data_IF_606022107807
#
_entry.id   IF_606022107807
#
_cell.length_a   1.000
_cell.length_b   1.000
_cell.length_c   1.000
_cell.angle_alpha   90.00
_cell.angle_beta   90.00
_cell.angle_gamma   90.00
#
_symmetry.space_group_name_H-M   'P 1'
#
loop_
_entity.id
_entity.type
_entity.pdbx_description
1 polymer ?
#
# COMPACT_ATOMS: atom_id res chain seq x y z
N UNK A 1 -5.56 -1.25 19.29
CA UNK A 1 -5.92 -0.20 19.21
C UNK A 1 -6.31 -0.11 17.63
N UNK A 2 -8.37 -0.42 17.43
CA UNK A 2 -8.39 -0.60 16.27
C UNK A 2 -8.11 0.42 15.02
N UNK A 3 -7.37 0.58 13.84
CA UNK A 3 -7.11 1.25 12.79
C UNK A 3 -7.89 1.34 12.03
N UNK A 4 -8.70 2.90 12.10
CA UNK A 4 -9.82 3.24 11.25
C UNK A 4 -9.26 4.13 9.71
N UNK A 5 -9.57 3.94 8.74
CA UNK A 5 -8.98 4.07 7.52
C UNK A 5 -9.97 5.28 7.12
N UNK A 6 -10.29 6.35 6.65
CA UNK A 6 -10.78 6.96 5.96
C UNK A 6 -10.47 7.53 4.72
N UNK A 7 -11.53 7.08 3.49
CA UNK A 7 -11.11 7.55 2.33
C UNK A 7 -12.19 8.67 1.88
N UNK A 8 -11.33 9.66 1.37
CA UNK A 8 -11.73 11.06 0.89
C UNK A 8 -12.13 11.57 -0.27
N UNK A 9 -12.96 11.56 -1.11
CA UNK A 9 -12.94 12.35 -2.71
C UNK A 9 -13.21 14.27 -2.66
N UNK A 10 -12.17 14.43 -3.39
CA UNK A 10 -12.30 15.64 -3.27
C UNK A 10 -12.07 16.41 -4.44
N UNK A 11 -12.74 17.48 -4.79
CA UNK A 11 -12.22 18.34 -6.78
C UNK A 11 -11.08 18.47 -6.94
N UNK A 12 -10.72 17.92 -7.82
CA UNK A 12 -9.34 18.12 -8.42
C UNK A 12 -8.63 19.96 -8.78
N UNK A 13 -10.04 20.62 -9.12
CA UNK A 13 -9.96 21.83 -9.23
C UNK A 13 -9.87 22.86 -8.37
N UNK A 14 -10.46 22.17 -7.46
CA UNK A 14 -10.27 23.02 -6.24
C UNK A 14 -9.47 22.94 -5.20
N UNK A 15 -8.63 21.26 -5.36
CA UNK A 15 -7.51 21.32 -4.87
C UNK A 15 -6.10 22.14 -5.12
N UNK A 16 -6.34 21.80 -6.58
CA UNK A 16 -5.35 22.63 -7.38
C UNK A 16 -5.32 24.38 -7.15
N UNK A 17 -6.71 25.25 -7.16
CA UNK A 17 -6.43 25.77 -6.95
C UNK A 17 -6.54 26.92 -5.25
N UNK A 18 -6.40 26.00 -4.30
CA UNK A 18 -6.24 26.00 -2.85
C UNK A 18 -4.74 26.00 -2.75
N UNK A 19 -4.09 24.67 -3.41
CA UNK A 19 -2.62 25.11 -3.43
C UNK A 19 -1.81 26.10 -4.52
N UNK A 20 -2.73 26.55 -5.25
CA UNK A 20 -2.13 27.58 -6.06
C UNK A 20 -2.44 29.06 -5.37
N UNK A 21 -3.63 29.22 -4.11
CA UNK A 21 -3.62 30.14 -3.27
C UNK A 21 -2.53 30.16 -2.13
N UNK A 22 -1.76 28.86 -1.81
CA UNK A 22 -1.27 28.65 -0.96
C UNK A 22 0.40 28.85 -0.83
N UNK A 23 0.46 28.74 -2.19
CA UNK A 23 1.90 28.62 -2.61
C UNK A 23 2.35 27.74 -2.33
N UNK A 24 3.25 28.18 -1.38
CA UNK A 24 5.27 27.09 -0.60
C UNK A 24 4.16 26.68 0.64
N UNK A 25 3.08 27.08 1.29
CA UNK A 25 2.39 26.98 2.72
C UNK A 25 1.47 25.82 2.39
N UNK A 26 1.39 24.87 3.39
CA UNK A 26 0.69 23.62 3.93
C UNK A 26 -0.58 24.08 3.57
N UNK A 27 -1.35 23.18 2.86
CA UNK A 27 -2.64 23.42 2.69
C UNK A 27 -3.62 22.10 3.23
N UNK A 28 -4.43 22.32 4.28
CA UNK A 28 -5.27 21.88 5.52
C UNK A 28 -6.18 20.84 5.13
N UNK A 29 -6.25 19.23 4.65
CA UNK A 29 -7.01 18.90 4.05
C UNK A 29 -8.73 19.45 4.28
N UNK A 30 -8.46 20.04 5.79
CA UNK A 30 -10.28 20.60 6.51
C UNK A 30 -10.40 21.51 5.40
N UNK A 31 -9.83 22.22 4.45
CA UNK A 31 -9.84 23.69 3.68
C UNK A 31 -10.51 23.31 2.60
N UNK A 32 -10.31 21.60 2.22
CA UNK A 32 -11.45 21.06 0.87
C UNK A 32 -12.94 20.84 1.35
N UNK A 33 -13.45 20.72 0.65
CA UNK A 33 -14.98 20.54 0.55
C UNK A 33 -14.79 18.93 -0.09
N UNK A 34 -15.15 18.13 0.70
CA UNK A 34 -15.25 16.71 0.59
C UNK A 34 -16.32 16.54 0.06
N UNK A 35 -16.28 15.98 -1.53
CA UNK A 35 -17.92 15.51 -1.92
C UNK A 35 -18.33 14.24 -1.31
N UNK A 36 -17.83 12.93 -0.94
CA UNK A 36 -18.02 11.75 -0.30
C UNK A 36 -16.73 11.43 0.24
N UNK A 37 -17.44 10.35 1.36
CA UNK A 37 -16.68 9.55 2.37
C UNK A 37 -17.01 8.73 3.10
N UNK A 38 -16.16 7.36 2.95
CA UNK A 38 -16.04 6.47 3.64
C UNK A 38 -15.30 5.65 5.01
N UNK A 39 -15.82 5.00 5.67
CA UNK A 39 -14.90 4.62 6.81
C UNK A 39 -15.05 3.39 6.77
N UNK A 40 -13.56 2.58 6.60
CA UNK A 40 -13.50 1.04 7.39
C UNK A 40 -12.92 0.70 8.36
N UNK A 41 -13.34 0.31 9.51
CA UNK A 41 -13.19 0.00 10.90
C UNK A 41 -12.33 -1.38 10.85
N UNK A 42 -11.99 -1.39 11.83
CA UNK A 42 -11.02 -2.83 11.49
C UNK A 42 -9.91 -3.04 10.32
N UNK A 43 -9.20 -1.98 9.58
CA UNK A 43 -8.68 -2.18 8.83
C UNK A 43 -7.36 -2.76 8.84
N UNK A 44 -6.98 -2.87 10.03
CA UNK A 44 -5.76 -3.14 10.96
C UNK A 44 -6.43 -4.26 11.65
N UNK A 45 -6.65 -5.78 11.66
CA UNK A 45 -7.08 -6.38 13.04
C UNK A 45 -5.86 -7.37 13.68
N UNK A 46 -5.55 -6.58 14.38
CA UNK A 46 -4.07 -7.24 15.41
C UNK A 46 -4.89 -8.46 16.34
N UNK A 47 -6.58 -8.54 16.01
CA UNK A 47 -6.49 -9.92 17.13
C UNK A 47 -6.19 -11.29 16.22
N UNK A 48 -5.92 -11.25 14.83
CA UNK A 48 -5.58 -12.29 14.11
C UNK A 48 -4.55 -12.70 14.56
N UNK A 49 -3.96 -14.39 15.12
CA UNK A 49 -2.57 -14.77 15.59
C UNK A 49 -1.79 -14.55 13.82
N UNK A 50 -0.18 -14.68 14.46
CA UNK A 50 0.48 -13.70 13.35
C UNK A 50 0.63 -15.41 12.22
N UNK A 51 -0.16 -16.32 12.24
CA UNK A 51 -0.06 -17.21 11.50
C UNK A 51 -1.35 -17.30 11.06
N UNK A 52 -2.23 -16.93 11.34
CA UNK A 52 -3.65 -17.55 10.38
C UNK A 52 -3.89 -15.91 9.02
N UNK A 53 -2.86 -16.04 8.52
CA UNK A 53 -3.45 -15.04 7.30
C UNK A 53 -4.82 -14.63 6.67
N UNK A 54 -5.29 -14.28 7.12
CA UNK A 54 -6.83 -13.17 6.90
C UNK A 54 -6.27 -12.55 5.36
N UNK A 55 -6.56 -13.35 3.89
CA UNK A 55 -6.39 -12.62 2.61
C UNK A 55 -6.56 -11.44 2.82
N UNK A 56 -8.00 -10.93 3.10
CA UNK A 56 -8.55 -9.86 3.40
C UNK A 56 -7.80 -8.80 4.36
N UNK A 57 -6.98 -9.21 5.08
CA UNK A 57 -6.66 -8.23 6.02
C UNK A 57 -5.72 -7.50 5.83
N UNK A 58 -5.60 -5.85 5.63
CA UNK A 58 -4.83 -4.97 5.05
C UNK A 58 -3.70 -4.90 6.50
N UNK A 59 -2.10 -4.80 6.14
CA UNK A 59 -1.49 -5.52 6.82
C UNK A 59 -0.96 -3.74 6.92
N UNK A 60 -0.39 -3.41 6.00
CA UNK A 60 -0.26 -1.90 5.51
C UNK A 60 -0.24 -1.45 4.51
N UNK A 61 -0.23 -0.14 3.93
CA UNK A 61 -1.08 0.54 2.47
C UNK A 61 0.54 1.06 2.67
N UNK A 62 1.21 0.74 1.52
CA UNK A 62 2.63 0.57 0.82
C UNK A 62 1.88 1.93 -0.46
N UNK A 63 1.25 1.60 -0.99
CA UNK A 63 0.09 3.03 -1.98
C UNK A 63 -1.17 2.37 -1.63
N UNK A 64 -2.05 3.07 -2.41
CA UNK A 64 -3.13 3.31 -3.04
C UNK A 64 -3.74 3.95 -4.50
N UNK A 65 -4.53 3.14 -5.38
CA UNK A 65 -4.41 4.05 -6.35
C UNK A 65 -6.77 3.97 -6.98
N UNK A 66 -7.09 4.57 -7.60
CA UNK A 66 -8.57 4.53 -8.03
C UNK A 66 -8.64 4.37 -9.24
N UNK A 67 -9.39 3.20 -10.13
CA UNK A 67 -9.63 3.31 -11.70
C UNK A 67 -10.88 4.09 -11.96
N UNK A 68 -11.40 4.43 -13.08
CA UNK A 68 -12.11 5.11 -13.86
C UNK A 68 -13.69 4.92 -13.00
N UNK A 69 -13.74 3.33 -12.83
CA UNK A 69 -15.32 2.76 -12.12
C UNK A 69 -15.46 2.83 -10.77
N UNK A 70 -14.75 3.97 -10.15
CA UNK A 70 -14.57 4.00 -8.06
C UNK A 70 -13.61 2.92 -7.98
N UNK A 71 -13.05 1.50 -8.61
CA UNK A 71 -12.73 0.76 -7.19
C UNK A 71 -11.30 1.09 -7.05
N UNK A 72 -10.60 0.96 -5.76
CA UNK A 72 -9.73 1.40 -5.27
C UNK A 72 -8.70 0.01 -5.04
N UNK A 73 -7.79 0.82 -5.30
CA UNK A 73 -6.30 -0.46 -5.21
C UNK A 73 -5.51 -0.27 -4.17
N UNK A 74 -5.03 -1.23 -3.16
CA UNK A 74 -4.34 -1.09 -2.43
C UNK A 74 -3.12 -2.20 -2.33
N UNK A 75 -1.84 -1.66 -2.61
CA UNK A 75 -0.42 -2.46 -2.60
C UNK A 75 -0.20 -3.01 -1.16
N UNK A 76 -0.45 -3.74 -0.51
CA UNK A 76 -0.24 -4.82 1.11
C UNK A 76 1.18 -5.08 1.07
N UNK A 77 1.55 -5.04 1.70
CA UNK A 77 2.98 -5.87 2.39
C UNK A 77 3.59 -4.90 3.62
N UNK A 78 3.70 -5.59 4.48
CA UNK A 78 4.72 -4.87 5.49
C UNK A 78 6.50 -5.17 5.22
N UNK A 79 6.92 -3.88 5.61
CA UNK A 79 8.45 -3.97 5.10
C UNK A 79 9.09 -5.16 5.40
N UNK A 80 9.72 -5.66 4.63
CA UNK A 80 10.96 -6.52 5.26
C UNK A 80 11.67 -6.27 6.62
N UNK A 81 11.55 -7.08 7.98
CA UNK A 81 12.47 -6.65 9.00
C UNK A 81 13.57 -7.54 9.15
N UNK A 82 14.73 -7.23 9.80
CA UNK A 82 16.16 -7.53 10.14
C UNK A 82 16.67 -7.64 11.46
N UNK A 83 16.71 -8.83 11.90
CA UNK A 83 17.64 -9.15 13.07
C UNK A 83 18.84 -8.57 13.00
N UNK A 84 19.35 -7.45 13.80
CA UNK A 84 20.24 -7.27 13.06
C UNK A 84 21.44 -8.12 14.09
N UNK A 85 21.25 -8.76 14.96
CA UNK A 85 22.80 -9.52 15.21
C UNK A 85 23.07 -10.79 14.76
N UNK A 86 21.82 -11.27 14.21
CA UNK A 86 21.45 -13.05 13.31
C UNK A 86 21.67 -12.60 11.86
N UNK A 87 20.95 -11.39 11.41
CA UNK A 87 20.97 -11.15 10.20
C UNK A 87 19.88 -11.86 9.57
N UNK A 88 18.82 -12.48 10.39
CA UNK A 88 17.71 -13.12 9.48
C UNK A 88 16.50 -11.96 9.50
N UNK A 89 15.87 -12.23 8.24
CA UNK A 89 15.09 -11.22 7.49
C UNK A 89 13.66 -11.82 7.50
N UNK A 90 12.93 -11.13 7.95
CA UNK A 90 11.21 -11.34 7.83
C UNK A 90 10.91 -10.79 6.78
N UNK A 91 10.12 -11.63 5.81
CA UNK A 91 9.61 -10.90 4.87
C UNK A 91 7.80 -11.57 5.23
N UNK A 92 6.91 -10.62 4.38
CA UNK A 92 5.80 -10.84 4.66
C UNK A 92 5.04 -11.32 2.74
N UNK A 93 3.63 -11.70 2.75
CA UNK A 93 3.02 -11.81 1.58
C UNK A 93 2.78 -10.47 1.08
N UNK A 94 2.64 -10.55 0.15
CA UNK A 94 2.32 -9.46 -1.17
C UNK A 94 1.13 -9.60 -1.75
N UNK A 95 0.32 -8.76 -1.46
CA UNK A 95 -0.85 -8.94 -2.14
C UNK A 95 -1.73 -7.18 -2.16
N UNK A 96 -2.22 -7.51 -3.76
CA UNK A 96 -3.15 -6.20 -4.08
C UNK A 96 -4.85 -6.44 -4.01
N UNK A 97 -5.07 -5.68 -2.66
CA UNK A 97 -6.37 -5.44 -2.64
C UNK A 97 -7.44 -4.78 -3.45
N UNK A 98 -8.40 -5.05 -4.02
CA UNK A 98 -9.47 -3.76 -4.78
C UNK A 98 -11.20 -4.26 -4.39
N UNK A 99 -11.29 -3.38 -4.59
CA UNK A 99 -12.77 -3.07 -3.75
C UNK A 99 -13.60 -1.60 -4.14
N UNK A 100 -14.75 -1.87 -4.52
CA UNK A 100 -15.36 -0.89 -5.04
C UNK A 100 -15.66 0.53 -4.13
N UNK A 101 -15.90 1.66 -4.38
CA UNK A 101 -15.95 2.91 -3.20
C UNK A 101 -17.35 2.83 -2.36
N UNK A 102 -17.22 3.23 -1.44
CA UNK A 102 -18.03 2.22 -0.02
C UNK A 102 -18.14 1.41 0.09
N UNK A 103 -17.45 0.21 -0.03
CA UNK A 103 -17.39 -1.12 0.37
C UNK A 103 -16.32 -1.53 1.17
N UNK A 104 -17.41 -1.58 2.66
CA UNK A 104 -17.08 -1.76 3.98
C UNK A 104 -16.89 -3.41 4.34
N UNK A 105 -17.83 -3.80 4.07
CA UNK A 105 -17.83 -5.28 4.49
C UNK A 105 -16.30 -5.89 3.90
N UNK A 106 -14.92 -6.43 4.24
CA UNK A 106 -14.38 -7.22 3.24
C UNK A 106 -14.47 -8.64 3.01
N UNK A 107 -15.35 -9.60 2.70
CA UNK A 107 -15.59 -10.94 2.91
C UNK A 107 -15.92 -10.17 1.20
N UNK A 108 -16.56 -8.98 1.06
CA UNK A 108 -16.77 -8.23 -0.70
C UNK A 108 -15.01 -8.27 -1.50
N UNK A 109 -14.19 -8.13 -0.64
CA UNK A 109 -12.99 -7.53 -1.00
C UNK A 109 -12.13 -8.73 -2.40
N UNK A 110 -11.91 -8.33 -3.08
CA UNK A 110 -10.76 -8.82 -4.15
C UNK A 110 -9.45 -8.77 -3.58
N UNK A 111 -8.87 -10.02 -3.86
CA UNK A 111 -7.26 -9.89 -3.17
C UNK A 111 -6.62 -11.04 -4.16
N UNK A 112 -6.01 -10.38 -5.08
CA UNK A 112 -4.53 -10.73 -5.70
C UNK A 112 -3.49 -10.79 -4.78
N UNK A 113 -2.84 -12.29 -4.93
CA UNK A 113 -1.45 -12.62 -4.18
C UNK A 113 -0.09 -12.16 -5.33
N UNK A 114 0.59 -11.22 -5.22
CA UNK A 114 1.76 -11.03 -6.57
C UNK A 114 3.19 -11.92 -5.80
N UNK A 115 3.09 -12.60 -7.25
CA UNK A 115 3.91 -14.15 -6.96
C UNK A 115 4.87 -13.41 -7.87
N UNK A 116 5.93 -14.29 -8.28
CA UNK A 116 6.98 -14.12 -9.46
C UNK A 116 7.73 -12.77 -9.89
N UNK A 117 8.08 -11.95 -8.49
CA UNK A 117 8.75 -11.18 -8.78
C UNK A 117 9.96 -11.02 -7.59
N UNK A 118 10.64 -12.07 -6.90
CA UNK A 118 11.36 -12.22 -6.50
C UNK A 118 12.82 -12.12 -7.33
N UNK A 119 14.27 -11.44 -6.73
CA UNK A 119 15.02 -11.68 -7.03
C UNK A 119 16.11 -12.21 -5.94
N UNK A 120 17.24 -12.85 -6.76
CA UNK A 120 18.21 -13.72 -6.02
C UNK A 120 18.43 -13.05 -5.12
N UNK A 121 18.88 -13.47 -3.85
CA UNK A 121 19.66 -12.12 -2.44
C UNK A 121 19.03 -11.21 -2.30
N UNK A 122 17.78 -10.84 -3.07
CA UNK A 122 17.18 -9.49 -2.35
C UNK A 122 15.78 -10.12 -1.69
N UNK A 123 14.95 -8.71 -1.07
CA UNK A 123 14.38 -9.03 -0.19
C UNK A 123 12.84 -7.86 -0.68
N UNK A 124 11.98 -8.46 -1.61
CA UNK A 124 10.84 -7.19 -1.69
C UNK A 124 10.26 -6.65 -1.05
N UNK A 125 9.93 -5.33 -1.49
CA UNK A 125 8.64 -4.32 -0.49
C UNK A 125 7.73 -3.74 -1.68
N UNK A 126 6.32 -3.87 -1.79
CA UNK A 126 5.86 -3.21 -2.76
C UNK A 126 5.71 -2.13 -2.10
N UNK A 127 5.57 -1.01 -3.14
CA UNK A 127 6.04 0.48 -3.38
C UNK A 127 4.52 1.07 -3.40
N UNK A 128 4.46 1.70 -4.43
CA UNK A 128 3.14 2.89 -5.21
C UNK A 128 2.66 1.37 -5.88
N UNK A 129 1.16 1.69 -6.45
CA UNK A 129 -0.16 1.41 -7.36
C UNK A 129 -0.32 2.80 -8.31
N UNK A 130 -0.27 2.31 -9.18
CA UNK A 130 -1.04 3.06 -9.91
C UNK A 130 -1.82 2.01 -11.21
N UNK A 131 -2.73 2.95 -11.27
CA UNK A 131 -3.70 2.30 -12.19
C UNK A 131 -3.87 2.63 -13.59
N UNK A 132 -4.00 2.27 -14.44
CA UNK A 132 -4.00 2.58 -15.86
C UNK A 132 -5.58 2.43 -16.42
N UNK A 133 -6.31 1.34 -15.87
CA UNK A 133 -7.24 1.15 -16.41
C UNK A 133 -7.94 -0.46 -15.29
N UNK A 134 -9.39 -0.33 -15.71
CA UNK A 134 -9.63 -1.61 -14.55
C UNK A 134 -8.27 -2.62 -14.75
N UNK A 135 -8.51 -3.25 -13.69
CA UNK A 135 -7.18 -4.88 -13.46
C UNK A 135 -6.18 -4.25 -14.59
N UNK A 136 -5.70 -3.69 -14.72
CA UNK A 136 -4.21 -3.17 -15.44
C UNK A 136 -3.67 -2.11 -14.50
N UNK A 137 -3.14 -2.85 -13.94
CA UNK A 137 -1.32 -1.54 -12.95
C UNK A 137 -0.49 -1.56 -13.31
N UNK A 138 0.23 -0.89 -12.99
CA UNK A 138 1.82 -0.52 -12.60
C UNK A 138 2.36 -0.70 -11.05
N UNK A 139 2.77 -1.34 -10.44
CA UNK A 139 3.51 -1.80 -9.36
C UNK A 139 4.54 -1.63 -9.00
N UNK A 140 5.18 -0.76 -8.26
CA UNK A 140 6.57 -0.36 -7.67
C UNK A 140 6.43 -1.48 -6.80
N UNK A 141 8.21 -1.47 -6.77
CA UNK A 141 8.54 -3.20 -5.90
C UNK A 141 9.80 -2.19 -5.80
N UNK A 142 10.32 -1.58 -4.60
CA UNK A 142 11.37 -1.98 -4.03
C UNK A 142 12.35 -3.19 -3.39
N UNK A 143 13.96 -3.26 -3.76
CA UNK A 143 14.42 -4.32 -3.73
C UNK A 143 15.82 -3.96 -2.65
N UNK A 144 15.35 -4.61 -1.07
CA UNK A 144 16.54 -4.48 -0.12
C UNK A 144 17.28 -5.40 -0.54
N UNK A 145 18.86 -4.76 0.27
CA UNK A 145 20.14 -6.24 0.12
C UNK A 145 20.36 -5.85 1.56
N UNK A 146 20.75 -6.90 2.32
CA UNK A 146 21.19 -7.02 3.41
C UNK A 146 22.90 -6.93 3.20
N UNK A 147 23.49 -6.38 4.25
CA UNK A 147 24.85 -5.86 4.17
C UNK A 147 24.99 -5.56 5.52
N UNK A 148 26.58 -5.14 6.01
CA UNK A 148 27.25 -5.44 7.33
C UNK A 148 27.44 -4.16 7.95
N UNK A 149 27.26 -3.24 8.80
CA UNK A 149 27.68 -1.94 9.21
C UNK A 149 27.72 -1.79 10.74
N UNK A 150 29.09 -1.51 10.99
CA UNK A 150 29.26 -1.58 12.66
C UNK A 150 28.97 -2.47 13.29
N UNK A 151 28.85 -3.64 12.56
CA UNK A 151 29.48 -5.42 13.51
C UNK A 151 27.63 -5.62 13.60
N UNK A 152 26.64 -4.73 12.69
CA UNK A 152 25.41 -5.00 12.65
C UNK A 152 24.95 -5.47 11.53
N UNK A 153 23.71 -6.61 10.94
CA UNK A 153 23.17 -6.58 9.82
C UNK A 153 21.75 -5.66 9.47
N UNK A 154 22.37 -4.89 8.32
CA UNK A 154 21.02 -3.96 8.24
C UNK A 154 20.77 -4.38 6.82
N UNK A 155 19.39 -3.47 6.47
CA UNK A 155 18.92 -3.56 4.93
C UNK A 155 19.01 -1.96 4.52
N UNK A 156 18.92 -2.24 3.07
CA UNK A 156 19.75 -1.22 2.51
C UNK A 156 18.76 -0.91 0.74
N UNK A 157 17.56 -0.19 0.43
CA UNK A 157 17.06 -0.28 -0.57
C UNK A 157 18.39 -0.25 -1.61
N UNK A 158 18.81 -1.47 -2.73
CA UNK A 158 19.42 -1.15 -3.97
C UNK A 158 18.68 -0.84 -4.87
N UNK A 159 17.51 -1.06 -5.48
CA UNK A 159 16.99 -1.20 -6.69
C UNK A 159 15.14 -0.84 -6.70
N UNK A 160 14.53 -0.28 -7.70
CA UNK A 160 13.08 -0.19 -7.45
C UNK A 160 13.42 -0.50 -9.08
N UNK A 161 12.21 -1.48 -9.11
CA UNK A 161 11.40 -2.03 -10.76
C UNK A 161 9.90 -2.03 -10.39
N UNK A 162 9.68 -1.75 -11.70
CA UNK A 162 7.97 -1.20 -12.45
C UNK A 162 7.66 -2.42 -13.03
N UNK A 163 6.59 -3.08 -12.20
CA UNK A 163 5.98 -4.10 -12.67
C UNK A 163 4.73 -3.92 -13.80
N UNK A 164 4.12 -4.23 -14.57
CA UNK A 164 2.64 -4.39 -15.37
C UNK A 164 2.04 -5.22 -15.59
N UNK A 165 1.36 -5.58 -14.61
CA UNK A 165 0.42 -6.40 -14.16
C UNK A 165 -1.16 -5.84 -14.41
N UNK A 166 -1.74 -7.31 -15.37
CA UNK A 166 -2.73 -7.26 -16.00
C UNK A 166 -3.62 -8.00 -15.48
N UNK A 167 -4.85 -8.12 -15.68
CA UNK A 167 -6.06 -9.80 -15.21
C UNK A 167 -5.98 -9.47 -13.73
N UNK A 168 -6.40 -8.43 -12.99
CA UNK A 168 -6.39 -8.93 -11.38
C UNK A 168 -7.76 -9.41 -10.88
#
# INVERSE_FOLDING_TARGET
MMVQVTFGLFDLNEVNQKLNENGTKNTPITDLHCLSAFHIDNFDNPSVAPDEEMLQMIDSVQGYAIDDDKNIYISNQLSPKINHETGEVTTWSRKIVKFPWGETNSDNWQVAMVDGIDLPDRYSEMESIHVNAANDIYLTVAYHQKYIKGGEYKLRTLENQIFHITDL
#
